data_IF_520731583024
#
_entry.id   IF_520731583024
#
_cell.length_a   1.000
_cell.length_b   1.000
_cell.length_c   1.000
_cell.angle_alpha   90.00
_cell.angle_beta   90.00
_cell.angle_gamma   90.00
#
_symmetry.space_group_name_H-M   'P 1'
#
loop_
_entity.id
_entity.type
_entity.pdbx_description
1 polymer ?
#
# COMPACT_ATOMS: atom_id res chain seq x y z
N UNK A 1 5.89 53.44 1.25
CA UNK A 1 6.18 52.62 1.10
C UNK A 1 6.05 51.53 2.46
N UNK A 2 5.38 51.53 3.38
CA UNK A 2 4.93 50.63 4.71
C UNK A 2 4.56 49.65 4.31
N UNK A 3 3.45 49.73 3.78
CA UNK A 3 2.46 48.57 3.05
C UNK A 3 3.13 47.51 3.07
N UNK A 4 4.16 47.69 1.96
CA UNK A 4 4.18 46.53 0.86
C UNK A 4 5.64 45.49 1.92
N UNK A 5 6.59 46.29 2.69
CA UNK A 5 7.49 45.59 3.75
C UNK A 5 6.46 44.94 4.74
N UNK A 6 5.69 45.18 5.17
CA UNK A 6 4.37 44.60 6.39
C UNK A 6 4.30 43.01 5.20
N UNK A 7 3.77 43.24 4.03
CA UNK A 7 3.20 41.89 3.28
C UNK A 7 4.26 40.81 2.92
N UNK A 8 5.72 41.24 2.88
CA UNK A 8 6.97 40.52 2.61
C UNK A 8 7.31 39.96 4.18
N UNK A 9 6.98 40.71 5.09
CA UNK A 9 7.65 40.00 6.39
C UNK A 9 6.31 39.22 7.22
N UNK A 10 5.12 39.56 6.70
CA UNK A 10 4.06 38.21 6.97
C UNK A 10 4.23 37.16 5.91
N UNK A 11 4.47 37.18 4.76
CA UNK A 11 4.64 35.63 3.85
C UNK A 11 5.64 35.15 4.05
N UNK A 12 6.84 35.94 4.66
CA UNK A 12 7.97 35.26 5.16
C UNK A 12 7.96 34.32 6.25
N UNK A 13 7.19 34.77 7.38
CA UNK A 13 6.97 33.98 8.46
C UNK A 13 5.54 33.25 8.38
N UNK A 14 5.11 33.71 7.58
CA UNK A 14 4.16 31.90 7.13
C UNK A 14 4.94 31.10 5.95
N UNK A 15 5.58 31.30 5.55
CA UNK A 15 6.79 30.46 4.81
C UNK A 15 7.89 29.36 6.11
N UNK A 16 7.90 30.47 6.92
CA UNK A 16 8.78 29.56 7.66
C UNK A 16 8.15 29.15 8.65
N UNK A 17 6.92 29.15 8.95
CA UNK A 17 5.97 28.33 10.09
C UNK A 17 5.57 27.35 9.12
N UNK A 18 5.31 27.61 7.66
CA UNK A 18 4.54 26.32 6.87
C UNK A 18 6.01 25.19 6.80
N UNK A 19 7.35 25.78 6.72
CA UNK A 19 8.34 24.64 6.74
C UNK A 19 8.44 24.24 7.81
N UNK A 20 8.39 24.73 9.02
CA UNK A 20 8.01 23.78 10.28
C UNK A 20 7.21 23.14 10.91
N UNK A 21 6.18 22.71 9.67
CA UNK A 21 5.10 21.91 9.62
C UNK A 21 5.31 20.80 8.72
N UNK A 22 6.66 20.27 8.07
CA UNK A 22 7.17 19.46 7.51
C UNK A 22 7.99 18.02 8.46
N UNK A 23 6.80 17.35 9.06
CA UNK A 23 6.91 16.29 9.74
C UNK A 23 7.39 15.55 8.42
N UNK A 24 8.60 14.76 8.58
CA UNK A 24 9.21 13.52 8.17
C UNK A 24 8.33 12.53 8.16
N UNK A 25 6.95 11.98 7.63
CA UNK A 25 6.50 10.89 8.01
C UNK A 25 7.89 9.65 8.60
N UNK A 26 8.07 8.87 9.54
CA UNK A 26 8.86 7.87 9.50
C UNK A 26 8.37 6.73 9.03
N UNK A 27 9.43 6.64 7.78
CA UNK A 27 9.38 5.76 6.65
C UNK A 27 10.13 4.04 7.19
N UNK A 28 9.95 3.29 6.44
CA UNK A 28 10.30 1.69 6.81
C UNK A 28 11.71 1.83 6.57
N UNK A 29 12.24 2.65 5.71
CA UNK A 29 13.39 2.71 5.57
C UNK A 29 14.72 3.70 6.64
N UNK A 30 13.87 4.15 7.31
CA UNK A 30 14.85 4.96 8.89
C UNK A 30 14.63 4.26 9.85
N UNK A 31 13.62 3.04 9.83
CA UNK A 31 14.00 1.67 11.03
C UNK A 31 14.72 0.85 10.39
N UNK A 32 14.63 0.12 9.10
CA UNK A 32 15.11 -0.74 8.21
C UNK A 32 15.46 -0.86 6.60
N UNK A 33 16.14 -0.52 5.97
CA UNK A 33 16.64 -0.61 4.81
C UNK A 33 16.49 -2.10 3.76
N UNK A 34 16.29 -3.30 4.87
CA UNK A 34 16.47 -4.47 4.20
C UNK A 34 14.79 -4.56 4.11
N UNK A 35 14.11 -4.19 4.87
CA UNK A 35 12.54 -4.50 5.37
C UNK A 35 12.06 -3.56 4.42
N UNK A 36 12.70 -2.29 3.75
CA UNK A 36 12.04 -1.58 2.79
C UNK A 36 12.26 -1.82 1.01
N UNK A 37 13.34 -2.46 1.33
CA UNK A 37 13.28 -3.19 -0.28
C UNK A 37 12.20 -4.46 -0.53
N UNK A 38 12.12 -5.00 0.47
CA UNK A 38 11.33 -5.90 0.81
C UNK A 38 9.72 -5.68 0.66
N UNK A 39 9.28 -4.79 1.16
CA UNK A 39 7.94 -3.89 1.02
C UNK A 39 8.00 -3.08 -0.35
N UNK A 40 9.28 -2.42 -1.16
CA UNK A 40 9.06 -2.31 -2.53
C UNK A 40 8.82 -3.37 -3.06
N UNK A 41 9.94 -3.86 -3.11
CA UNK A 41 9.69 -5.63 -4.00
C UNK A 41 8.15 -6.10 -4.17
N UNK A 42 7.20 -6.20 -2.77
CA UNK A 42 5.84 -6.75 -2.41
C UNK A 42 4.96 -5.99 -3.15
N UNK A 43 5.16 -4.57 -2.95
CA UNK A 43 3.93 -3.77 -4.00
C UNK A 43 4.21 -4.17 -5.29
N UNK A 44 5.46 -3.58 -5.60
CA UNK A 44 5.46 -4.00 -7.19
C UNK A 44 4.44 -4.97 -7.26
N UNK A 45 4.85 -6.24 -6.90
CA UNK A 45 4.09 -7.26 -7.56
C UNK A 45 2.73 -7.73 -6.71
N UNK A 46 2.59 -6.87 -5.64
CA UNK A 46 1.39 -7.10 -5.66
C UNK A 46 0.19 -5.89 -7.17
N UNK A 47 0.78 -4.74 -6.90
CA UNK A 47 0.28 -4.04 -8.17
C UNK A 47 -0.20 -4.80 -9.23
N UNK A 48 1.37 -5.50 -9.95
CA UNK A 48 1.13 -6.57 -11.08
C UNK A 48 0.00 -7.49 -11.34
N UNK A 49 -0.10 -8.39 -9.71
CA UNK A 49 -1.32 -9.14 -9.68
C UNK A 49 -2.82 -8.56 -9.74
N UNK A 50 -2.71 -7.04 -8.83
CA UNK A 50 -3.74 -6.87 -8.83
C UNK A 50 -4.79 -6.46 -10.31
N UNK A 51 -3.83 -6.06 -11.19
CA UNK A 51 -3.76 -5.51 -12.53
C UNK A 51 -4.05 -7.16 -13.69
N UNK A 52 -3.55 -7.90 -13.12
CA UNK A 52 -4.04 -9.46 -13.67
C UNK A 52 -5.53 -9.63 -13.06
N UNK A 53 -5.74 -9.77 -12.19
CA UNK A 53 -6.82 -10.04 -11.10
C UNK A 53 -8.17 -8.91 -11.89
N UNK A 54 -7.86 -7.80 -12.29
CA UNK A 54 -8.64 -7.33 -12.80
C UNK A 54 -9.49 -7.12 -14.21
N UNK A 55 -8.27 -7.84 -15.27
CA UNK A 55 -8.42 -8.89 -16.36
C UNK A 55 -9.93 -9.27 -16.30
N UNK A 56 -10.06 -10.27 -15.17
CA UNK A 56 -11.12 -11.36 -15.03
C UNK A 56 -12.50 -10.89 -14.20
N UNK A 57 -12.07 -8.97 -14.09
CA UNK A 57 -13.25 -8.67 -13.72
C UNK A 57 -14.19 -8.50 -14.93
N UNK A 58 -14.05 -8.44 -16.16
CA UNK A 58 -15.24 -7.61 -17.02
C UNK A 58 -15.70 -9.23 -17.42
N UNK A 59 -15.39 -10.26 -16.96
CA UNK A 59 -16.07 -11.63 -17.06
C UNK A 59 -17.08 -12.30 -15.65
N UNK A 60 -16.07 -11.97 -14.49
CA UNK A 60 -17.21 -12.19 -13.31
C UNK A 60 -16.94 -10.97 -12.19
N UNK A 61 -17.78 -9.99 -12.47
CA UNK A 61 -17.60 -8.64 -11.51
C UNK A 61 -17.35 -9.44 -9.86
N UNK A 62 -18.48 -10.05 -9.38
CA UNK A 62 -19.25 -10.66 -8.47
C UNK A 62 -17.74 -11.21 -8.06
N UNK A 63 -17.15 -12.42 -8.50
CA UNK A 63 -15.82 -12.79 -8.08
C UNK A 63 -14.16 -12.05 -7.97
N UNK A 64 -14.58 -11.06 -8.65
CA UNK A 64 -13.31 -10.15 -8.20
C UNK A 64 -13.74 -9.45 -7.37
N UNK A 65 -14.89 -8.91 -7.19
CA UNK A 65 -15.09 -8.44 -5.22
C UNK A 65 -14.91 -9.59 -4.32
N UNK A 66 -15.35 -10.70 -4.73
CA UNK A 66 -15.34 -11.32 -3.53
C UNK A 66 -13.98 -11.91 -3.33
N UNK A 67 -12.52 -11.73 -4.07
CA UNK A 67 -11.18 -12.12 -4.13
C UNK A 67 -10.57 -10.39 -3.51
N UNK A 68 -11.31 -9.71 -3.78
CA UNK A 68 -10.49 -8.18 -3.66
C UNK A 68 -10.80 -7.74 -1.80
N UNK A 69 -12.25 -8.37 -1.48
CA UNK A 69 -12.97 -7.74 -0.13
C UNK A 69 -11.67 -8.13 1.26
N UNK A 70 -10.90 -9.40 0.82
CA UNK A 70 -10.04 -9.57 1.85
C UNK A 70 -8.55 -8.65 2.00
N UNK A 71 -8.26 -8.31 0.77
CA UNK A 71 -7.41 -6.92 0.14
C UNK A 71 -7.17 -6.05 1.02
N UNK A 72 -8.96 -5.75 0.90
CA UNK A 72 -9.02 -4.31 1.45
C UNK A 72 -8.94 -4.26 2.89
N UNK A 73 -9.66 -5.64 3.42
CA UNK A 73 -9.02 -5.43 5.04
C UNK A 73 -7.03 -5.73 5.23
N UNK A 74 -6.26 -6.16 4.32
CA UNK A 74 -4.94 -5.99 4.91
C UNK A 74 -4.45 -4.71 4.49
N UNK A 75 -5.50 -3.76 3.43
CA UNK A 75 -4.44 -2.64 3.30
C UNK A 75 -4.93 -1.34 4.24
N UNK A 76 -6.33 -1.82 4.44
CA UNK A 76 -6.77 -1.34 6.10
C UNK A 76 -5.31 -1.74 7.43
N UNK A 77 -5.22 -3.01 7.51
CA UNK A 77 -3.89 -2.59 8.28
C UNK A 77 -2.97 -2.70 8.18
N UNK A 78 -2.37 -2.54 6.80
CA UNK A 78 -1.12 -2.02 6.78
C UNK A 78 -0.93 -0.40 6.93
N UNK A 79 -2.11 -0.06 7.16
CA UNK A 79 -2.65 1.60 7.07
C UNK A 79 -2.55 1.95 8.65
N UNK A 80 -2.95 1.14 9.16
CA UNK A 80 -2.93 1.39 10.61
C UNK A 80 -1.68 1.16 11.40
N UNK A 81 -1.17 -0.01 10.87
CA UNK A 81 0.46 -0.14 11.41
C UNK A 81 1.38 1.30 10.72
N UNK A 82 1.22 1.89 9.54
CA UNK A 82 1.90 2.70 9.33
C UNK A 82 1.39 3.79 10.21
N UNK A 83 0.04 4.35 10.87
CA UNK A 83 0.22 5.45 11.59
C UNK A 83 0.61 5.12 12.86
N UNK A 84 0.91 3.64 13.55
CA UNK A 84 1.23 3.25 14.64
C UNK A 84 2.85 3.71 14.60
N UNK A 85 3.35 3.55 13.60
CA UNK A 85 5.45 3.02 13.47
C UNK A 85 5.87 4.28 14.52
N UNK A 86 5.49 5.78 13.74
CA UNK A 86 6.37 6.72 14.86
C UNK A 86 5.74 6.68 15.85
N UNK A 87 5.02 6.25 16.38
CA UNK A 87 4.99 6.39 18.15
C UNK A 87 4.91 5.12 18.87
N UNK A 88 5.23 4.26 17.91
CA UNK A 88 5.31 2.99 18.60
C UNK A 88 6.69 2.61 19.11
N UNK A 89 6.80 2.52 20.61
CA UNK A 89 8.04 1.63 21.35
C UNK A 89 8.70 0.65 20.54
N UNK A 90 8.43 -0.18 20.20
CA UNK A 90 9.16 -1.17 18.98
C UNK A 90 9.22 -0.48 17.79
N UNK A 91 9.70 0.10 16.98
CA UNK A 91 9.62 0.16 15.35
C UNK A 91 10.08 -0.73 14.42
N UNK A 92 10.65 -1.58 15.13
CA UNK A 92 11.54 -2.54 14.28
C UNK A 92 10.41 -3.90 14.05
N UNK A 93 9.35 -3.69 14.85
CA UNK A 93 7.95 -4.80 15.57
C UNK A 93 6.99 -4.41 14.35
N UNK A 94 6.81 -3.18 14.56
CA UNK A 94 5.90 -2.70 13.49
C UNK A 94 6.42 -2.55 11.60
N UNK A 95 7.50 -2.13 11.34
CA UNK A 95 7.62 -2.40 10.17
C UNK A 95 7.65 -4.06 9.71
N UNK A 96 7.95 -4.96 10.79
CA UNK A 96 8.13 -6.74 10.10
C UNK A 96 6.74 -7.11 9.68
N UNK A 97 5.35 -6.55 10.79
CA UNK A 97 4.27 -6.69 10.42
C UNK A 97 3.66 -5.69 8.90
N UNK A 98 4.47 -4.46 9.16
CA UNK A 98 3.96 -4.09 8.32
C UNK A 98 4.44 -4.86 6.57
N UNK A 99 5.52 -5.26 6.27
CA UNK A 99 6.45 -6.01 5.58
C UNK A 99 5.27 -7.14 5.34
N UNK A 100 4.84 -8.31 6.44
CA UNK A 100 4.15 -9.20 6.75
C UNK A 100 3.08 -8.76 6.19
N UNK A 101 2.16 -7.69 6.46
CA UNK A 101 0.67 -7.26 5.70
C UNK A 101 1.01 -7.50 3.98
N UNK A 102 2.41 -7.00 3.29
CA UNK A 102 2.32 -7.22 2.08
C UNK A 102 2.75 -8.63 1.43
N UNK A 103 3.63 -9.17 2.72
CA UNK A 103 3.81 -10.15 1.71
C UNK A 103 2.63 -11.68 1.60
N UNK A 104 1.04 -11.64 2.70
CA UNK A 104 0.22 -11.95 3.16
C UNK A 104 -0.71 -11.90 1.94
N UNK A 105 -0.60 -9.98 1.06
CA UNK A 105 -1.09 -9.83 0.09
C UNK A 105 -0.79 -10.32 -1.00
N UNK A 106 0.27 -10.56 -1.28
CA UNK A 106 0.90 -11.20 -2.55
C UNK A 106 0.71 -12.44 -2.61
N UNK A 107 0.46 -13.12 -1.60
CA UNK A 107 0.24 -14.69 -0.87
C UNK A 107 -1.24 -14.99 -1.76
N UNK A 108 -2.43 -14.07 -0.90
CA UNK A 108 -3.71 -14.13 -1.42
C UNK A 108 -3.81 -13.80 -2.64
N UNK A 109 -3.05 -12.95 -3.54
CA UNK A 109 -3.76 -12.80 -4.71
C UNK A 109 -2.98 -13.89 -5.61
N UNK A 110 -1.75 -14.18 -5.40
CA UNK A 110 -1.14 -15.33 -6.02
C UNK A 110 -2.41 -16.51 -6.11
N UNK A 111 -2.86 -17.09 -5.11
CA UNK A 111 -3.63 -17.98 -4.86
C UNK A 111 -5.27 -18.16 -5.58
N UNK A 112 -5.74 -16.78 -5.62
CA UNK A 112 -7.15 -16.33 -6.03
C UNK A 112 -6.63 -16.02 -8.10
N UNK A 113 -5.19 -16.10 -8.28
CA UNK A 113 -4.89 -16.30 -9.80
C UNK A 113 -4.79 -17.50 -10.27
N UNK A 114 -4.89 -18.50 -9.29
CA UNK A 114 -3.98 -19.45 -9.72
C UNK A 114 -5.44 -20.49 -9.41
N UNK A 115 -6.59 -20.18 -8.57
CA UNK A 115 -7.67 -20.86 -8.66
C UNK A 115 -8.62 -20.23 -10.03
N UNK A 116 -8.39 -18.87 -10.63
CA UNK A 116 -9.10 -18.89 -11.50
C UNK A 116 -8.42 -19.34 -12.91
N UNK A 117 -7.23 -19.83 -13.27
CA UNK A 117 -6.68 -20.64 -14.12
C UNK A 117 -6.92 -22.14 -14.19
N UNK A 118 -7.13 -22.41 -12.74
CA UNK A 118 -7.50 -23.67 -12.68
C UNK A 118 -9.19 -24.22 -13.10
N UNK A 119 -9.87 -23.35 -13.25
CA UNK A 119 -11.61 -23.54 -13.06
C UNK A 119 -11.39 -22.51 -14.56
N UNK A 120 -10.56 -21.94 -15.18
CA UNK A 120 -10.82 -21.57 -16.82
C UNK A 120 -10.28 -23.29 -17.63
N UNK A 121 -9.18 -23.12 -17.13
CA UNK A 121 -8.53 -24.61 -17.99
C UNK A 121 -9.62 -25.79 -17.64
N UNK A 122 -10.29 -26.13 -16.50
CA UNK A 122 -11.91 -27.41 -16.45
C UNK A 122 -12.36 -26.70 -17.42
N UNK A 123 -13.07 -25.79 -17.43
CA UNK A 123 -13.94 -25.55 -18.54
C UNK A 123 -13.39 -25.41 -19.98
N UNK A 124 -12.42 -25.25 -20.45
CA UNK A 124 -11.91 -25.51 -21.83
C UNK A 124 -11.88 -27.04 -22.13
N UNK A 125 -11.58 -27.82 -20.95
CA UNK A 125 -11.34 -29.14 -21.63
C UNK A 125 -13.11 -29.76 -21.57
N UNK A 126 -13.72 -29.43 -20.72
CA UNK A 126 -14.93 -30.62 -20.81
C UNK A 126 -16.59 -29.86 -21.80
N UNK A 127 -15.48 -28.57 -22.73
CA UNK A 127 -16.86 -27.99 -23.57
C UNK A 127 -16.66 -29.06 -24.47
N UNK A 128 -15.86 -30.44 -24.84
CA UNK A 128 -16.25 -31.64 -25.41
C UNK A 128 -17.61 -32.16 -25.64
#
# INVERSE_FOLDING_TARGET
MSVAASLVVVFGLVWLYAGRLQNKDLEIADVNEAYAQKEVHFTGLITEKRDSLAIFASANPELYKKFTADLAKLDEEYERLRLELPTSPNQTFVVKAMVKNREIQLQLLKQQLLIINQVDDYKKVNQI
#
